data_IF_874899176041
#
_entry.id   IF_874899176041
#
_cell.length_a   1.000
_cell.length_b   1.000
_cell.length_c   1.000
_cell.angle_alpha   90.00
_cell.angle_beta   90.00
_cell.angle_gamma   90.00
#
_symmetry.space_group_name_H-M   'P 1'
#
loop_
_entity.id
_entity.type
_entity.pdbx_description
1 polymer ?
#
# COMPACT_ATOMS: atom_id res chain seq x y z
N UNK A 1 -16.35 -4.99 -31.31
CA UNK A 1 -15.96 -3.56 -30.30
C UNK A 1 -14.59 -4.23 -29.79
N UNK A 2 -13.88 -2.87 -30.17
CA UNK A 2 -12.04 -3.45 -29.42
C UNK A 2 -12.25 -2.85 -28.15
N UNK A 3 -12.15 -3.73 -26.87
CA UNK A 3 -11.65 -3.47 -25.97
C UNK A 3 -10.59 -2.57 -25.57
N UNK A 4 -10.51 -1.25 -25.09
CA UNK A 4 -9.63 -0.19 -24.74
C UNK A 4 -8.35 -0.98 -24.44
N UNK A 5 -6.82 -0.86 -25.25
CA UNK A 5 -5.56 -1.01 -24.96
C UNK A 5 -5.71 -0.25 -23.76
N UNK A 6 -5.31 -1.45 -22.54
CA UNK A 6 -4.74 -0.73 -21.52
C UNK A 6 -3.35 -0.38 -21.31
N UNK A 7 -3.12 0.96 -20.46
CA UNK A 7 -1.92 2.01 -20.98
C UNK A 7 -1.23 1.23 -20.11
N UNK A 8 0.14 1.77 -20.34
CA UNK A 8 1.31 1.60 -19.50
C UNK A 8 1.58 2.00 -18.34
N UNK A 9 0.79 0.81 -17.12
CA UNK A 9 0.70 0.74 -15.73
C UNK A 9 2.53 1.63 -14.68
N UNK A 10 3.11 2.22 -15.43
CA UNK A 10 4.26 2.12 -14.78
C UNK A 10 4.31 3.59 -14.25
N UNK A 11 4.71 4.02 -12.78
CA UNK A 11 4.39 5.17 -12.43
C UNK A 11 5.93 6.19 -12.82
N UNK A 12 5.11 7.03 -13.39
CA UNK A 12 6.20 8.01 -14.32
C UNK A 12 6.76 8.86 -13.31
N UNK A 13 6.41 9.35 -12.07
CA UNK A 13 7.27 10.08 -11.01
C UNK A 13 7.10 9.28 -9.64
N UNK A 14 8.07 8.91 -9.17
CA UNK A 14 8.68 8.17 -7.61
C UNK A 14 9.54 9.18 -7.08
N UNK A 15 9.81 8.74 -5.69
CA UNK A 15 10.16 9.30 -4.28
C UNK A 15 10.26 8.31 -3.21
N UNK A 16 10.98 8.85 -2.74
CA UNK A 16 11.07 8.05 -1.08
C UNK A 16 10.11 8.37 -0.02
N UNK A 17 9.75 7.54 0.90
CA UNK A 17 8.64 7.40 1.22
C UNK A 17 8.79 8.74 2.31
N UNK A 18 7.20 9.72 2.35
CA UNK A 18 7.57 10.69 3.24
C UNK A 18 8.45 10.52 4.72
N UNK A 19 9.04 12.18 5.12
CA UNK A 19 9.83 12.35 6.27
C UNK A 19 8.94 12.92 7.49
N UNK A 20 9.04 12.83 8.73
CA UNK A 20 9.07 14.00 9.58
C UNK A 20 9.02 14.89 9.50
N UNK A 21 10.59 15.36 9.06
CA UNK A 21 10.85 16.72 8.08
C UNK A 21 9.84 17.17 7.13
N UNK A 22 9.83 16.42 5.77
CA UNK A 22 8.95 16.56 4.99
C UNK A 22 7.49 16.68 5.03
N UNK A 23 7.01 16.12 6.36
CA UNK A 23 5.96 16.35 6.72
C UNK A 23 5.48 17.75 7.64
N UNK A 24 6.06 17.99 7.77
CA UNK A 24 6.72 19.30 8.90
C UNK A 24 6.77 20.65 7.71
N UNK A 25 7.62 20.56 7.03
CA UNK A 25 8.43 21.78 5.73
C UNK A 25 6.79 21.60 5.03
N UNK A 26 6.32 20.65 4.39
CA UNK A 26 5.33 21.01 3.44
C UNK A 26 4.13 21.00 3.68
N UNK A 27 3.66 19.91 4.34
CA UNK A 27 2.36 20.29 4.60
C UNK A 27 1.72 20.51 5.84
N UNK A 28 2.83 20.49 6.87
CA UNK A 28 2.35 21.54 8.40
C UNK A 28 3.18 22.89 8.21
N UNK A 29 3.12 23.37 7.35
CA UNK A 29 3.89 24.71 6.97
C UNK A 29 3.32 25.58 7.47
N UNK A 30 3.66 26.55 8.48
CA UNK A 30 2.98 27.56 9.40
C UNK A 30 2.63 26.74 10.10
N UNK A 31 2.40 25.69 10.58
CA UNK A 31 1.83 25.44 12.02
C UNK A 31 2.70 24.52 13.19
N UNK A 32 2.98 25.70 13.84
CA UNK A 32 3.60 25.04 15.43
C UNK A 32 2.85 24.32 16.28
N UNK A 33 2.85 22.78 16.42
CA UNK A 33 2.45 22.09 17.00
C UNK A 33 3.18 22.22 18.91
N UNK A 34 2.44 22.67 19.56
CA UNK A 34 3.33 22.66 20.93
C UNK A 34 2.35 22.52 22.19
N UNK A 35 2.61 22.18 23.07
CA UNK A 35 2.05 21.41 24.27
C UNK A 35 1.43 22.52 25.06
N UNK A 36 0.75 22.52 26.16
CA UNK A 36 0.13 23.72 26.56
C UNK A 36 1.12 23.76 28.30
N UNK A 37 2.65 22.89 27.81
CA UNK A 37 3.53 23.42 28.77
C UNK A 37 4.89 24.06 27.42
N UNK A 38 4.34 24.48 26.21
CA UNK A 38 5.13 25.24 25.34
C UNK A 38 6.37 24.06 24.77
N UNK A 39 6.04 22.59 24.83
CA UNK A 39 7.34 22.02 24.41
C UNK A 39 6.70 21.44 22.99
N UNK A 40 7.64 21.55 21.99
CA UNK A 40 7.69 20.83 21.01
C UNK A 40 7.19 19.46 20.96
N UNK A 41 5.59 19.34 20.34
CA UNK A 41 5.68 17.85 19.53
C UNK A 41 6.58 16.71 19.26
N UNK A 42 6.88 15.50 20.45
CA UNK A 42 8.06 14.79 19.56
C UNK A 42 7.71 13.93 17.93
N UNK A 43 9.13 13.96 17.51
CA UNK A 43 9.21 13.39 16.69
C UNK A 43 8.75 12.04 16.31
N UNK A 44 8.69 11.58 17.26
CA UNK A 44 8.02 10.23 17.53
C UNK A 44 6.18 10.18 17.25
N UNK A 45 6.04 11.39 17.77
CA UNK A 45 4.15 11.22 17.52
C UNK A 45 4.06 11.33 15.77
N UNK A 46 4.81 12.65 15.03
CA UNK A 46 4.53 12.98 13.81
C UNK A 46 5.39 11.31 13.31
N UNK A 47 6.04 10.52 13.64
CA UNK A 47 6.09 9.21 13.18
C UNK A 47 4.75 8.21 13.03
N UNK A 48 4.26 8.26 13.99
CA UNK A 48 3.42 7.18 14.74
C UNK A 48 2.04 8.09 13.60
N UNK A 49 1.72 8.80 13.37
CA UNK A 49 0.78 9.60 12.69
C UNK A 49 0.99 9.62 10.79
N UNK A 50 2.41 9.38 10.78
CA UNK A 50 2.43 8.55 9.35
C UNK A 50 2.48 7.17 8.97
N UNK A 51 3.09 6.54 9.82
CA UNK A 51 2.61 4.93 10.30
C UNK A 51 1.14 5.09 10.28
N UNK A 52 0.31 5.67 11.19
CA UNK A 52 -1.39 5.28 11.09
C UNK A 52 -1.90 5.56 9.67
N UNK A 53 -0.93 6.68 8.72
CA UNK A 53 -1.50 7.09 7.42
C UNK A 53 -1.55 6.26 6.55
N UNK A 54 -0.13 5.76 6.81
CA UNK A 54 0.14 4.40 5.70
C UNK A 54 -0.63 3.37 5.83
N UNK A 55 -1.05 3.04 7.17
CA UNK A 55 -1.91 2.14 7.19
C UNK A 55 -3.14 1.97 6.81
N UNK A 56 -3.91 3.30 6.67
CA UNK A 56 -4.97 3.53 6.47
C UNK A 56 -5.02 3.20 5.04
N UNK A 57 -4.06 3.97 4.55
CA UNK A 57 -4.14 3.61 2.69
C UNK A 57 -3.46 2.45 2.20
N UNK A 58 -2.76 2.22 3.08
CA UNK A 58 -3.21 0.28 2.45
C UNK A 58 -4.02 -0.69 2.74
N UNK A 59 -5.30 -0.36 3.88
CA UNK A 59 -5.96 -1.24 3.49
C UNK A 59 -7.12 -0.57 2.62
N UNK A 60 -7.12 0.80 2.55
CA UNK A 60 -8.17 1.18 1.47
C UNK A 60 -8.13 0.76 0.39
N UNK A 61 -6.67 0.90 0.02
CA UNK A 61 -6.16 0.75 -1.56
C UNK A 61 -5.51 -0.58 -1.42
N UNK A 62 -5.98 -1.50 -0.87
CA UNK A 62 -5.22 -2.45 -0.89
C UNK A 62 -4.56 -3.25 -1.78
N UNK A 63 -3.20 -2.34 -0.87
CA UNK A 63 -1.78 -2.44 -1.83
C UNK A 63 -0.75 -1.89 -0.48
N UNK A 64 0.31 -2.86 -0.52
CA UNK A 64 1.53 -2.76 0.34
C UNK A 64 2.21 -1.09 -0.01
N UNK A 65 2.68 -0.25 0.90
CA UNK A 65 3.02 1.01 0.79
C UNK A 65 4.59 0.45 0.96
N UNK A 66 5.05 -0.15 2.15
CA UNK A 66 6.19 -0.19 2.58
C UNK A 66 6.87 -1.51 2.63
N UNK A 67 8.22 -1.79 2.43
CA UNK A 67 8.22 -2.99 1.74
C UNK A 67 8.23 -4.16 2.60
N UNK A 68 8.19 -5.25 2.64
CA UNK A 68 7.62 -6.26 3.42
C UNK A 68 7.94 -7.75 2.61
N UNK A 69 8.51 -8.72 3.18
CA UNK A 69 8.82 -9.94 3.08
C UNK A 69 7.56 -10.87 3.17
N UNK A 70 7.26 -11.76 3.01
CA UNK A 70 6.02 -12.96 2.98
C UNK A 70 6.26 -13.66 4.63
N UNK A 71 5.67 -13.27 5.90
CA UNK A 71 5.88 -14.04 6.61
C UNK A 71 6.05 -15.65 6.49
N UNK A 72 5.14 -16.15 5.98
CA UNK A 72 4.87 -17.38 5.19
C UNK A 72 4.56 -17.78 3.90
N UNK A 73 5.51 -18.53 3.21
CA UNK A 73 5.39 -18.40 1.92
C UNK A 73 4.03 -18.72 1.43
N UNK A 74 3.67 -18.13 0.25
CA UNK A 74 2.12 -17.93 -0.17
C UNK A 74 2.16 -19.65 -1.25
N UNK A 75 0.49 -19.94 -1.07
CA UNK A 75 0.17 -21.41 -1.14
C UNK A 75 -0.76 -20.75 -2.69
N UNK A 76 -0.15 -21.26 -3.61
CA UNK A 76 -1.22 -21.38 -5.15
C UNK A 76 -1.64 -23.00 -5.50
N UNK A 77 -3.09 -22.65 -5.80
CA UNK A 77 -3.63 -24.25 -6.83
C UNK A 77 -3.14 -24.28 -7.88
N UNK A 78 -2.80 -25.04 -8.52
CA UNK A 78 -2.27 -25.81 -9.66
C UNK A 78 -3.81 -25.68 -10.86
N UNK A 79 -3.97 -25.27 -11.86
CA UNK A 79 -5.35 -25.19 -12.41
C UNK A 79 -4.58 -25.42 -13.48
N UNK A 80 -5.27 -26.68 -14.42
CA UNK A 80 -4.61 -27.14 -15.64
C UNK A 80 -4.68 -25.65 -17.20
N UNK A 81 -5.92 -25.26 -17.10
CA UNK A 81 -6.26 -23.98 -17.69
C UNK A 81 -5.35 -22.47 -17.39
N UNK A 82 -4.85 -22.58 -16.40
CA UNK A 82 -4.03 -21.39 -15.75
C UNK A 82 -2.43 -21.74 -16.52
N UNK A 83 -1.96 -23.45 -16.49
CA UNK A 83 -0.97 -23.62 -16.77
C UNK A 83 -1.06 -23.40 -18.17
N UNK A 84 -1.60 -23.57 -18.62
CA UNK A 84 -1.85 -23.85 -20.38
C UNK A 84 -1.41 -22.20 -20.86
N UNK A 85 -2.23 -21.28 -20.42
CA UNK A 85 -2.18 -20.02 -20.14
C UNK A 85 -0.91 -19.20 -19.65
N UNK A 86 0.07 -20.46 -19.83
CA UNK A 86 1.68 -19.38 -19.43
C UNK A 86 1.72 -19.14 -18.05
N UNK A 87 0.57 -20.40 -16.72
CA UNK A 87 1.36 -20.30 -15.69
C UNK A 87 0.46 -19.11 -14.98
N UNK A 88 -0.75 -18.33 -14.90
CA UNK A 88 -1.20 -17.51 -14.51
C UNK A 88 -1.03 -17.82 -13.04
N UNK A 89 -0.50 -17.23 -12.06
CA UNK A 89 -0.12 -16.97 -10.84
C UNK A 89 -0.36 -15.80 -10.32
N UNK A 90 -1.50 -15.08 -9.64
CA UNK A 90 -2.09 -13.95 -9.19
C UNK A 90 -1.11 -13.88 -7.97
N UNK A 91 -0.81 -13.50 -7.31
CA UNK A 91 0.10 -12.97 -5.79
C UNK A 91 -0.83 -11.85 -4.88
N UNK A 92 -1.47 -12.28 -3.96
CA UNK A 92 -2.20 -12.10 -3.02
C UNK A 92 -2.35 -9.73 -2.46
N UNK A 93 -0.47 -10.05 -2.67
CA UNK A 93 0.16 -8.60 -2.62
C UNK A 93 0.62 -8.57 -3.53
N UNK A 94 1.01 -7.05 -3.44
CA UNK A 94 1.06 -6.05 -4.73
C UNK A 94 1.43 -4.32 -4.23
N UNK A 95 2.33 -3.82 -4.59
CA UNK A 95 3.13 -3.76 -5.99
C UNK A 95 4.38 -5.26 -5.43
N UNK A 96 4.95 -5.83 -6.77
CA UNK A 96 5.80 -6.62 -5.90
C UNK A 96 7.05 -6.31 -6.31
N UNK A 97 8.53 -6.33 -5.27
CA UNK A 97 9.61 -5.82 -5.86
C UNK A 97 10.32 -6.94 -6.29
N UNK A 98 10.30 -7.99 -5.68
CA UNK A 98 11.07 -9.55 -6.15
C UNK A 98 10.36 -10.72 -5.35
N UNK A 99 10.63 -11.94 -6.48
CA UNK A 99 10.53 -13.15 -6.06
C UNK A 99 11.34 -13.77 -5.07
N UNK A 100 11.69 -14.31 -3.85
CA UNK A 100 12.40 -14.73 -3.16
C UNK A 100 12.71 -16.56 -3.87
N UNK A 101 11.63 -16.46 -3.88
CA UNK A 101 11.21 -18.38 -4.20
C UNK A 101 10.52 -18.27 -4.39
N UNK A 102 10.38 -19.40 -5.93
CA UNK A 102 8.94 -19.83 -6.47
C UNK A 102 9.45 -21.56 -6.62
N UNK A 103 8.43 -22.40 -5.92
CA UNK A 103 8.92 -23.84 -6.00
C UNK A 103 7.46 -24.63 -6.23
N UNK A 104 7.78 -25.75 -6.17
CA UNK A 104 6.57 -26.78 -6.37
C UNK A 104 6.30 -27.75 -4.80
N UNK A 105 5.64 -27.95 -4.71
CA UNK A 105 5.19 -28.47 -3.40
C UNK A 105 3.97 -29.58 -3.88
N UNK A 106 4.26 -31.37 -3.70
CA UNK A 106 3.40 -32.10 -3.89
C UNK A 106 3.20 -32.86 -2.93
N UNK A 107 4.24 -33.09 -2.01
CA UNK A 107 3.88 -34.09 -0.77
C UNK A 107 4.44 -33.33 0.37
N UNK A 108 3.70 -33.80 1.38
CA UNK A 108 4.31 -33.39 2.71
C UNK A 108 5.06 -34.39 3.34
N UNK A 109 5.85 -34.52 4.19
CA UNK A 109 6.61 -35.32 4.94
C UNK A 109 5.73 -36.07 6.22
N UNK A 110 6.37 -36.47 6.70
CA UNK A 110 6.07 -37.73 7.56
C UNK A 110 5.31 -36.75 9.27
N UNK A 111 6.03 -35.43 9.21
CA UNK A 111 5.41 -34.67 9.96
C UNK A 111 4.66 -33.52 9.36
N UNK A 112 4.12 -33.84 8.27
CA UNK A 112 3.12 -32.46 7.59
C UNK A 112 3.88 -31.35 7.30
N UNK A 113 5.37 -31.33 7.11
CA UNK A 113 5.78 -30.26 6.50
C UNK A 113 5.60 -30.43 5.31
N UNK A 114 5.51 -29.56 4.23
CA UNK A 114 6.02 -29.59 2.63
C UNK A 114 6.92 -29.67 2.32
N UNK A 115 6.93 -30.84 1.75
CA UNK A 115 8.11 -31.06 0.65
C UNK A 115 8.26 -30.72 -0.97
N UNK A 116 9.94 -29.44 -0.77
CA UNK A 116 9.73 -29.19 -2.18
C UNK A 116 10.12 -29.91 -2.89
N UNK A 117 9.44 -30.44 -4.13
CA UNK A 117 10.00 -31.29 -5.65
C UNK A 117 11.01 -30.68 -6.29
N UNK A 118 10.37 -29.45 -6.78
CA UNK A 118 11.45 -28.12 -7.09
C UNK A 118 11.38 -27.11 -7.18
N UNK A 119 12.57 -25.88 -6.89
CA UNK A 119 12.92 -24.85 -7.42
C UNK A 119 12.39 -24.96 -8.69
N UNK A 120 11.99 -23.75 -9.14
CA UNK A 120 12.06 -23.22 -10.08
C UNK A 120 12.81 -21.51 -10.48
N UNK A 121 13.70 -22.19 -11.60
CA UNK A 121 14.56 -21.14 -12.15
C UNK A 121 13.95 -20.07 -12.41
N UNK A 122 14.85 -18.79 -11.68
CA UNK A 122 14.45 -17.51 -11.84
C UNK A 122 14.48 -17.18 -13.66
N UNK A 123 14.60 -17.38 -14.10
CA UNK A 123 15.30 -17.65 -15.75
C UNK A 123 13.89 -18.54 -16.39
N UNK A 124 12.82 -18.62 -15.20
CA UNK A 124 11.81 -19.71 -16.28
C UNK A 124 10.42 -18.97 -16.21
N UNK A 125 10.58 -17.73 -15.17
CA UNK A 125 9.54 -16.74 -15.09
C UNK A 125 9.10 -14.71 -15.19
N UNK A 126 8.44 -14.11 -15.71
CA UNK A 126 8.27 -13.34 -15.76
C UNK A 126 7.68 -12.81 -14.46
N UNK A 127 7.39 -12.00 -13.71
CA UNK A 127 7.12 -11.04 -12.93
C UNK A 127 6.07 -9.82 -13.31
N UNK A 128 4.97 -9.44 -13.72
CA UNK A 128 4.84 -8.14 -13.17
C UNK A 128 4.48 -7.56 -11.93
N UNK A 129 5.18 -6.43 -11.69
CA UNK A 129 5.16 -6.21 -10.41
C UNK A 129 4.27 -5.41 -9.90
N UNK A 130 3.39 -4.23 -10.58
CA UNK A 130 2.44 -3.56 -10.14
C UNK A 130 1.47 -4.17 -9.94
N UNK A 131 0.58 -5.79 -10.81
CA UNK A 131 -0.58 -6.45 -10.50
C UNK A 131 -0.08 -7.52 -9.88
N UNK A 132 1.21 -7.93 -9.11
CA UNK A 132 1.29 -8.95 -8.52
C UNK A 132 1.25 -10.23 -9.56
N UNK A 133 1.47 -10.26 -10.46
CA UNK A 133 1.30 -11.41 -12.11
C UNK A 133 2.47 -12.32 -12.11
N UNK A 134 2.75 -13.61 -11.55
CA UNK A 134 3.85 -14.62 -12.32
C UNK A 134 3.08 -15.25 -13.54
N UNK A 135 4.26 -14.79 -14.59
CA UNK A 135 4.06 -15.98 -15.60
C UNK A 135 5.10 -17.21 -15.90
N UNK A 136 4.92 -18.26 -16.03
CA UNK A 136 5.65 -19.00 -16.60
C UNK A 136 6.30 -19.53 -17.81
N UNK A 137 7.39 -18.80 -17.89
CA UNK A 137 7.96 -18.70 -19.66
C UNK A 137 9.36 -19.40 -19.95
N UNK A 138 9.21 -20.89 -20.44
CA UNK A 138 10.34 -21.97 -20.74
C UNK A 138 11.50 -20.68 -21.41
N UNK A 139 13.07 -20.91 -21.01
CA UNK A 139 13.78 -20.50 -22.04
C UNK A 139 15.11 -21.43 -22.92
N UNK A 140 15.49 -21.13 -23.65
CA UNK A 140 16.76 -22.31 -24.64
C UNK A 140 17.37 -23.05 -23.51
N UNK A 141 17.50 -22.68 -22.48
CA UNK A 141 18.36 -23.97 -21.50
C UNK A 141 17.27 -24.67 -20.52
N UNK A 142 16.02 -24.94 -21.00
CA UNK A 142 15.34 -25.62 -20.30
C UNK A 142 15.73 -27.13 -20.40
N UNK A 143 15.49 -27.94 -19.32
CA UNK A 143 16.07 -29.08 -19.60
C UNK A 143 14.95 -29.75 -21.08
N UNK A 144 15.87 -30.85 -21.86
CA UNK A 144 14.80 -31.38 -23.05
C UNK A 144 13.72 -32.21 -22.36
N UNK A 145 13.93 -32.69 -21.10
CA UNK A 145 12.93 -32.87 -20.58
C UNK A 145 12.06 -32.56 -19.77
N UNK A 146 11.92 -31.76 -20.04
CA UNK A 146 11.01 -30.60 -19.59
C UNK A 146 10.03 -29.79 -20.33
N UNK A 147 10.87 -29.56 -22.22
CA UNK A 147 10.29 -28.90 -23.42
C UNK A 147 9.10 -29.11 -23.43
N UNK A 148 8.11 -27.97 -23.91
CA UNK A 148 6.72 -27.82 -24.43
C UNK A 148 6.98 -28.27 -26.33
N UNK A 149 6.61 -29.58 -26.32
CA UNK A 149 6.24 -30.32 -27.37
C UNK A 149 6.72 -31.94 -26.99
N UNK A 150 5.52 -32.55 -27.30
CA UNK A 150 5.06 -34.28 -27.33
C UNK A 150 5.64 -34.95 -25.65
N UNK A 151 6.07 -34.33 -25.18
CA UNK A 151 7.15 -34.61 -24.13
C UNK A 151 7.27 -33.96 -22.69
N UNK A 152 6.16 -33.07 -22.59
CA UNK A 152 6.12 -32.29 -21.11
C UNK A 152 6.34 -30.92 -20.96
N UNK A 153 6.00 -30.41 -19.98
CA UNK A 153 6.50 -29.64 -18.98
C UNK A 153 5.31 -29.68 -17.86
N UNK A 154 6.18 -30.57 -16.56
CA UNK A 154 5.65 -30.40 -15.32
C UNK A 154 3.92 -31.53 -15.25
N UNK A 155 4.23 -32.73 -14.33
CA UNK A 155 4.25 -33.89 -14.61
C UNK A 155 2.61 -34.21 -15.35
N UNK A 156 2.17 -34.54 -17.14
CA UNK A 156 1.71 -35.35 -17.59
C UNK A 156 0.83 -36.02 -16.40
N UNK A 157 0.54 -36.45 -15.06
CA UNK A 157 -0.30 -36.99 -13.90
C UNK A 157 -0.77 -35.76 -13.27
N UNK A 158 -0.88 -34.22 -13.30
CA UNK A 158 -1.62 -33.37 -13.48
C UNK A 158 -2.71 -33.07 -14.79
N UNK A 159 -2.25 -33.40 -15.32
CA UNK A 159 -2.93 -32.89 -16.49
C UNK A 159 -4.22 -33.75 -17.34
N UNK A 160 -4.16 -35.38 -15.99
CA UNK A 160 -5.46 -35.83 -15.70
C UNK A 160 -5.74 -35.49 -14.46
N UNK A 161 -5.66 -35.03 -13.46
CA UNK A 161 -6.37 -33.90 -12.44
C UNK A 161 -7.01 -33.12 -12.63
N UNK A 162 -7.03 -32.13 -13.85
CA UNK A 162 -7.06 -30.85 -13.76
C UNK A 162 -6.95 -29.56 -12.38
N UNK A 163 -6.91 -30.24 -11.83
CA UNK A 163 -6.85 -29.04 -9.91
C UNK A 163 -5.82 -29.86 -8.92
N UNK A 164 -4.95 -29.10 -9.04
CA UNK A 164 -4.27 -30.00 -7.45
C UNK A 164 -3.71 -28.99 -6.87
N UNK A 165 -4.04 -28.99 -5.24
CA UNK A 165 -4.55 -27.66 -4.39
C UNK A 165 -2.84 -27.42 -3.54
N UNK A 166 -2.69 -26.57 -3.46
CA UNK A 166 -1.71 -25.77 -2.85
C UNK A 166 -0.33 -26.16 -3.32
N UNK A 167 -0.22 -26.62 -4.71
CA UNK A 167 1.04 -27.14 -5.40
C UNK A 167 1.83 -25.60 -5.76
N UNK A 168 1.99 -25.07 -5.87
CA UNK A 168 2.77 -23.55 -6.06
C UNK A 168 3.15 -22.73 -4.53
N UNK A 169 4.38 -23.03 -4.12
CA UNK A 169 4.54 -22.11 -2.80
C UNK A 169 5.97 -20.98 -3.58
N UNK A 170 5.38 -19.86 -3.13
CA UNK A 170 5.82 -18.62 -3.55
C UNK A 170 6.28 -17.76 -2.40
N UNK A 171 7.54 -17.33 -2.08
CA UNK A 171 8.16 -16.56 -0.78
C UNK A 171 8.73 -15.42 -1.73
N UNK A 172 8.02 -14.20 -1.54
CA UNK A 172 8.36 -12.84 -2.42
C UNK A 172 8.58 -11.48 -1.55
N UNK A 173 8.89 -10.64 -1.65
CA UNK A 173 9.23 -8.92 -1.00
C UNK A 173 8.22 -8.28 -1.64
N UNK A 174 7.32 -7.81 -1.72
CA UNK A 174 6.41 -7.04 -1.69
C UNK A 174 6.32 -5.04 -0.95
N UNK A 175 5.54 -4.48 -1.97
CA UNK A 175 5.65 -3.02 -1.45
C UNK A 175 6.46 -2.11 -2.46
N UNK A 176 6.72 -0.92 -2.59
CA UNK A 176 7.16 -0.25 -2.95
C UNK A 176 8.83 -0.02 -2.87
N UNK A 177 9.58 -0.22 -3.54
CA UNK A 177 11.11 -0.28 -3.27
C UNK A 177 11.73 1.44 -3.16
N UNK A 178 12.47 1.35 -1.85
CA UNK A 178 13.38 2.41 -1.17
C UNK A 178 13.10 3.40 -2.25
N UNK A 179 12.33 4.61 -2.23
CA UNK A 179 13.17 5.95 -3.73
C UNK A 179 11.72 5.78 -4.50
N UNK A 180 11.21 4.74 -4.68
CA UNK A 180 10.07 4.50 -5.86
C UNK A 180 8.52 4.53 -5.35
N UNK A 181 8.37 4.82 -4.44
CA UNK A 181 6.91 5.45 -3.64
C UNK A 181 6.42 6.44 -5.05
N UNK A 182 5.25 5.83 -5.28
CA UNK A 182 4.53 6.55 -6.42
C UNK A 182 4.43 8.41 -5.94
N UNK A 183 4.66 9.69 -6.22
CA UNK A 183 4.25 10.58 -5.58
C UNK A 183 2.92 10.86 -5.57
N UNK A 184 1.91 10.43 -6.04
CA UNK A 184 0.61 10.78 -5.80
C UNK A 184 0.09 9.52 -4.30
N UNK A 185 0.62 8.72 -4.39
CA UNK A 185 0.67 7.79 -3.06
C UNK A 185 1.22 8.57 -1.79
N UNK A 186 2.35 8.64 -2.14
CA UNK A 186 3.20 9.77 -1.13
C UNK A 186 2.46 11.06 -0.60
N UNK A 187 1.68 11.89 -1.70
CA UNK A 187 0.92 12.66 -1.45
C UNK A 187 -0.11 12.62 -0.36
N UNK A 188 -0.96 11.33 -0.78
CA UNK A 188 -2.13 11.13 -0.20
C UNK A 188 -1.94 10.77 1.45
N UNK A 189 -0.53 9.80 1.71
CA UNK A 189 -0.07 9.78 2.96
C UNK A 189 0.20 10.72 3.89
N UNK A 190 0.99 12.32 3.00
CA UNK A 190 0.90 13.41 3.57
C UNK A 190 0.20 14.21 3.87
N UNK A 191 -0.89 14.13 3.08
CA UNK A 191 -2.37 14.86 3.36
C UNK A 191 -3.00 14.27 4.50
N UNK A 192 -3.08 13.11 4.63
CA UNK A 192 -4.04 12.34 5.86
C UNK A 192 -2.97 11.91 7.13
N UNK A 193 -1.78 12.07 6.78
CA UNK A 193 -0.85 12.04 8.41
C UNK A 193 -0.97 13.69 8.65
N UNK A 194 -1.07 14.63 7.72
CA UNK A 194 -1.44 16.45 8.26
C UNK A 194 -2.27 16.39 9.41
N UNK A 195 -3.19 15.73 8.15
CA UNK A 195 -4.75 15.68 9.25
C UNK A 195 -4.79 15.50 10.08
N UNK A 196 -4.18 13.96 10.63
CA UNK A 196 -4.08 13.40 11.74
C UNK A 196 -3.73 14.81 12.97
N UNK A 197 -2.33 15.17 12.58
CA UNK A 197 -1.74 16.34 13.34
C UNK A 197 -2.28 17.39 13.46
N UNK A 198 -2.98 17.92 12.66
CA UNK A 198 -3.90 18.76 12.93
C UNK A 198 -4.68 19.06 13.48
N UNK A 199 -5.33 17.99 13.52
CA UNK A 199 -6.87 17.97 14.92
C UNK A 199 -5.88 17.79 15.98
N UNK A 200 -5.13 16.92 16.64
CA UNK A 200 -4.10 17.37 17.63
C UNK A 200 -4.19 18.32 18.18
N UNK A 201 -3.03 19.06 17.17
CA UNK A 201 -2.51 20.53 16.91
C UNK A 201 -3.65 21.49 17.78
N UNK A 202 -4.98 21.61 16.53
CA UNK A 202 -6.06 21.69 17.10
C UNK A 202 -6.86 22.25 18.32
N UNK A 203 -6.29 20.49 19.08
CA UNK A 203 -7.23 20.42 20.79
C UNK A 203 -6.04 20.84 21.55
N UNK A 204 -4.91 21.00 21.35
CA UNK A 204 -3.50 21.45 21.78
C UNK A 204 -3.56 23.15 21.92
N UNK A 205 -4.13 23.28 21.38
CA UNK A 205 -3.92 24.79 21.45
C UNK A 205 -4.47 26.08 22.61
N UNK A 206 -5.25 25.38 22.79
CA UNK A 206 -5.90 25.78 24.09
C UNK A 206 -6.54 24.98 25.56
N UNK A 207 -5.40 24.07 25.28
CA UNK A 207 -5.64 22.68 26.23
C UNK A 207 -7.18 21.99 26.08
N UNK A 208 -6.58 20.14 26.02
CA UNK A 208 -7.65 19.67 25.59
C UNK A 208 -9.23 20.02 26.37
N UNK A 209 -10.60 20.69 25.48
CA UNK A 209 -11.97 20.84 26.38
C UNK A 209 -11.66 22.30 26.90
N UNK A 210 -10.66 23.35 26.52
CA UNK A 210 -10.86 24.92 27.12
C UNK A 210 -11.42 25.65 26.07
N UNK A 211 -12.77 26.26 25.91
CA UNK A 211 -12.96 27.14 24.77
C UNK A 211 -12.60 28.45 25.17
N UNK A 212 -12.36 28.87 26.54
CA UNK A 212 -11.54 30.15 25.75
C UNK A 212 -10.89 30.47 27.54
N UNK A 213 -9.62 31.20 27.08
CA UNK A 213 -8.72 31.32 28.60
C UNK A 213 -8.82 33.13 28.43
N UNK A 214 -9.10 33.19 30.22
CA UNK A 214 -8.85 34.91 30.40
C UNK A 214 -7.63 34.81 31.17
N UNK A 215 -6.95 35.88 31.50
CA UNK A 215 -5.44 35.62 32.02
C UNK A 215 -5.64 37.39 32.13
N UNK A 216 -6.42 37.29 33.60
CA UNK A 216 -6.00 38.68 34.50
C UNK A 216 -4.97 39.10 35.52
N UNK A 217 -3.52 39.74 35.22
CA UNK A 217 -3.12 40.34 35.68
C UNK A 217 -2.86 41.87 36.29
N UNK A 218 -3.46 41.97 37.28
CA UNK A 218 -3.43 43.44 37.43
C UNK A 218 -2.97 44.58 36.79
N UNK A 219 -4.56 44.70 35.93
CA UNK A 219 -4.27 46.11 34.94
C UNK A 219 -4.65 45.41 33.52
N UNK A 220 -4.47 44.36 33.58
CA UNK A 220 -4.01 43.75 32.06
C UNK A 220 -5.31 42.54 32.32
N UNK A 221 -5.90 42.92 31.09
CA UNK A 221 -6.83 41.75 30.87
C UNK A 221 -6.57 41.20 29.16
N UNK A 222 -6.53 40.30 29.26
CA UNK A 222 -6.17 39.57 28.12
C UNK A 222 -7.47 38.22 27.92
N UNK A 223 -8.75 38.17 27.28
CA UNK A 223 -9.45 37.26 27.38
C UNK A 223 -9.16 37.16 26.06
N UNK A 224 -8.53 35.44 25.73
CA UNK A 224 -8.76 34.99 24.81
C UNK A 224 -9.93 34.25 24.26
N UNK A 225 -10.67 34.83 23.77
CA UNK A 225 -12.17 33.56 23.18
C UNK A 225 -11.36 33.04 21.68
N UNK A 226 -11.70 31.60 21.71
CA UNK A 226 -11.47 31.01 20.81
C UNK A 226 -12.75 30.27 20.33
N UNK A 227 -13.39 30.04 19.11
CA UNK A 227 -14.52 28.89 18.55
C UNK A 227 -13.35 28.04 18.89
N UNK A 228 -13.74 27.26 19.99
CA UNK A 228 -13.20 25.52 20.12
C UNK A 228 -14.46 24.99 20.25
N UNK A 229 -14.95 24.28 19.36
CA UNK A 229 -15.30 22.66 19.27
C UNK A 229 -14.93 21.64 18.87
N UNK A 230 -15.84 20.53 18.89
CA UNK A 230 -15.60 19.28 18.28
C UNK A 230 -15.36 19.24 16.70
N UNK A 231 -16.01 20.21 16.03
CA UNK A 231 -15.73 20.58 14.74
C UNK A 231 -15.47 21.82 14.19
N UNK A 232 -14.52 22.43 15.46
CA UNK A 232 -13.74 23.95 14.72
C UNK A 232 -12.74 24.32 15.78
N UNK A 233 -11.25 23.64 15.26
CA UNK A 233 -10.27 23.65 16.40
C UNK A 233 -9.26 24.98 15.64
N UNK A 234 -8.20 25.20 16.27
CA UNK A 234 -7.67 26.32 14.97
C UNK A 234 -7.04 25.81 14.14
N UNK A 235 -6.89 25.37 13.37
CA UNK A 235 -6.34 23.95 12.20
C UNK A 235 -7.19 23.56 11.45
N UNK A 236 -8.74 23.49 11.96
CA UNK A 236 -9.45 22.93 11.05
C UNK A 236 -9.75 23.40 9.57
N UNK A 237 -9.69 24.66 9.18
CA UNK A 237 -9.90 24.91 8.26
C UNK A 237 -8.67 23.68 7.10
N UNK A 238 -7.25 24.03 7.51
CA UNK A 238 -6.57 23.61 7.21
C UNK A 238 -6.93 21.82 7.23
N UNK A 239 -7.01 21.12 8.13
CA UNK A 239 -7.62 19.96 7.64
C UNK A 239 -8.79 19.55 7.14
N UNK A 240 -9.82 20.51 6.46
CA UNK A 240 -11.12 20.21 5.84
C UNK A 240 -10.53 20.57 4.33
N UNK A 241 -9.44 20.99 4.33
CA UNK A 241 -9.33 21.22 2.63
C UNK A 241 -7.67 20.41 2.51
N UNK A 242 -7.53 19.53 3.12
CA UNK A 242 -6.72 18.35 3.46
C UNK A 242 -7.59 17.30 2.82
N UNK A 243 -8.65 17.16 3.85
CA UNK A 243 -9.51 16.16 3.45
C UNK A 243 -9.98 16.06 2.07
N UNK A 244 -10.64 17.15 1.97
CA UNK A 244 -11.28 17.73 0.59
C UNK A 244 -10.33 17.44 -0.35
N UNK A 245 -8.75 17.89 -0.82
CA UNK A 245 -7.91 17.09 -1.61
C UNK A 245 -7.83 15.89 -1.71
N UNK A 246 -7.97 14.87 -0.47
CA UNK A 246 -7.63 13.75 -0.60
C UNK A 246 -8.95 13.06 -1.10
N UNK A 247 -9.82 12.99 -0.38
CA UNK A 247 -11.41 12.36 -0.37
C UNK A 247 -12.08 12.90 -1.36
N UNK A 248 -12.06 14.38 -2.26
CA UNK A 248 -12.61 14.75 -3.48
C UNK A 248 -13.67 15.58 -2.05
N UNK A 249 -14.71 16.61 -3.35
CA UNK A 249 -15.83 17.08 -2.29
C UNK A 249 -16.46 16.68 -2.91
N UNK A 250 -17.13 16.02 -4.16
CA UNK A 250 -18.23 15.62 -4.65
C UNK A 250 -18.09 14.40 -6.09
N UNK A 251 -18.55 13.42 -6.11
CA UNK A 251 -18.55 12.32 -7.29
C UNK A 251 -17.99 12.59 -8.67
N UNK A 252 -17.61 14.47 -8.90
CA UNK A 252 -17.00 14.95 -9.92
C UNK A 252 -15.72 15.50 -9.69
N UNK A 253 -15.29 15.44 -8.79
CA UNK A 253 -14.10 15.34 -7.91
C UNK A 253 -14.15 14.36 -7.02
N UNK A 254 -13.49 13.63 -7.50
CA UNK A 254 -12.65 12.28 -6.89
C UNK A 254 -11.92 12.29 -5.58
N UNK A 255 -10.94 13.58 -5.61
CA UNK A 255 -9.41 13.62 -4.89
C UNK A 255 -8.36 13.14 -5.50
N UNK A 256 -7.44 13.11 -4.41
CA UNK A 256 -6.57 11.90 -5.04
C UNK A 256 -6.71 10.56 -4.62
N UNK A 257 -7.49 10.22 -3.54
CA UNK A 257 -7.66 8.82 -3.26
C UNK A 257 -8.29 8.09 -4.19
N UNK A 258 -9.16 8.98 -4.99
CA UNK A 258 -10.81 8.30 -6.09
C UNK A 258 -9.34 8.01 -6.90
N UNK A 259 -8.51 9.04 -7.90
CA UNK A 259 -7.90 8.61 -8.66
C UNK A 259 -6.86 7.54 -8.39
N UNK A 260 -6.45 6.67 -7.34
CA UNK A 260 -5.56 6.31 -6.28
C UNK A 260 -6.42 4.68 -6.54
N UNK A 261 -7.72 4.91 -6.59
CA UNK A 261 -8.52 3.65 -5.98
C UNK A 261 -8.79 3.31 -7.41
N UNK A 262 -9.07 4.59 -8.78
CA UNK A 262 -9.15 3.81 -9.79
C UNK A 262 -8.18 3.37 -10.65
N UNK A 263 -7.04 4.08 -10.28
CA UNK A 263 -5.33 3.03 -10.81
C UNK A 263 -5.36 1.77 -10.38
N UNK A 264 -5.63 1.83 -9.13
CA UNK A 264 -5.33 0.26 -8.17
C UNK A 264 -6.33 -0.99 -8.27
N UNK A 265 -7.37 -0.40 -8.40
CA UNK A 265 -8.57 -1.49 -8.10
C UNK A 265 -9.37 -1.24 -9.60
N UNK A 266 -9.14 -0.31 -10.39
CA UNK A 266 -10.20 -0.20 -11.75
C UNK A 266 -11.35 0.05 -11.01
N UNK A 267 -12.12 0.46 -12.43
CA UNK A 267 -13.55 1.76 -12.33
C UNK A 267 -14.37 0.72 -11.46
N UNK A 268 -14.22 0.02 -11.19
CA UNK A 268 -15.78 -1.52 -10.87
C UNK A 268 -15.90 -1.09 -9.44
N UNK A 269 -15.98 -0.14 -8.25
CA UNK A 269 -16.06 0.26 -7.46
C UNK A 269 -16.89 1.65 -7.29
N UNK A 270 -18.33 1.10 -7.90
CA UNK A 270 -19.73 2.43 -7.55
C UNK A 270 -19.67 2.46 -5.95
N UNK A 271 -19.38 3.67 -5.56
CA UNK A 271 -19.82 3.63 -4.01
C UNK A 271 -21.31 4.03 -3.87
N UNK A 272 -21.71 2.99 -2.71
CA UNK A 272 -23.41 3.27 -2.75
C UNK A 272 -23.03 4.21 -2.07
#
# INVERSE_FOLDING_TARGET
>A
MSGSTRHNKGHTQVEPLITVKKLQEIYLFGVDVVDNDGNELPDTTYQAHINNAISTLEHILDLAITPRRTCTPEEKDYHANDYVEWGYLPLNNFPVIEINELSFVYTHDDTAQPETAMNIPPAWWRLNPEEGIIRLIPNNKFPGRLAVGSYGFFPEIFKRQGHVPNLWRIDYTYGFAAGKVPVMLNHAVGLLAATFVLHLAGDLIIGAGIAGSSLSLDGLSQSIQTTSSAENHGYSAKANNYNEALFGKNEKDPGVLGHLKDFYKGADISII
#
